data_IF_559751071454
#
_entry.id   IF_559751071454
#
_cell.length_a   1.000
_cell.length_b   1.000
_cell.length_c   1.000
_cell.angle_alpha   90.00
_cell.angle_beta   90.00
_cell.angle_gamma   90.00
#
_symmetry.space_group_name_H-M   'P 1'
#
loop_
_entity.id
_entity.type
_entity.pdbx_description
1 polymer ?
#
# COMPACT_ATOMS: atom_id res chain seq x y z
N UNK A 1 10.55 42.19 2.04
CA UNK A 1 9.93 40.88 2.78
C UNK A 1 9.03 40.41 1.70
N UNK A 2 8.87 39.67 0.93
CA UNK A 2 7.57 39.83 -0.20
C UNK A 2 6.69 38.69 0.19
N UNK A 3 6.08 39.19 0.85
CA UNK A 3 4.60 38.79 1.12
C UNK A 3 3.79 38.25 -0.02
N UNK A 4 4.06 36.86 -0.87
CA UNK A 4 3.70 36.63 -1.53
C UNK A 4 2.02 35.95 -1.43
N UNK A 5 1.03 37.14 -1.99
CA UNK A 5 -0.67 36.54 -1.77
C UNK A 5 -0.64 35.20 -2.63
N UNK A 6 -0.36 34.43 -1.68
CA UNK A 6 -0.95 32.92 -1.65
C UNK A 6 -2.27 32.53 -1.56
N UNK A 7 -2.52 31.74 -2.99
CA UNK A 7 -4.07 31.45 -3.03
C UNK A 7 -3.95 30.22 -2.20
N UNK A 8 -4.88 30.49 -0.95
CA UNK A 8 -5.42 29.07 -0.10
C UNK A 8 -5.82 27.96 -0.93
N UNK A 9 -7.01 28.70 -1.81
CA UNK A 9 -7.67 27.31 -2.52
C UNK A 9 -7.54 26.81 -3.82
N UNK A 10 -6.09 27.29 -4.28
CA UNK A 10 -4.78 26.43 -4.96
C UNK A 10 -4.31 25.61 -4.51
N UNK A 11 -3.91 25.69 -3.49
CA UNK A 11 -2.84 24.95 -2.15
C UNK A 11 -3.88 23.53 -1.67
N UNK A 12 -5.30 23.65 -1.62
CA UNK A 12 -6.33 22.98 -0.77
C UNK A 12 -6.56 22.26 -1.83
N UNK A 13 -6.68 22.31 -3.62
CA UNK A 13 -6.90 21.80 -3.82
C UNK A 13 -5.79 20.51 -4.84
N UNK A 14 -4.18 21.34 -4.79
CA UNK A 14 -3.26 20.68 -4.53
C UNK A 14 -3.14 19.50 -3.93
N UNK A 15 -3.52 19.51 -2.48
CA UNK A 15 -3.22 18.81 -1.73
C UNK A 15 -4.21 17.55 -1.60
N UNK A 16 -5.90 18.14 -1.94
CA UNK A 16 -6.52 16.97 -1.97
C UNK A 16 -6.03 16.09 -3.40
N UNK A 17 -5.41 16.25 -4.62
CA UNK A 17 -4.65 16.06 -5.59
C UNK A 17 -4.00 15.11 -5.06
N UNK A 18 -3.24 15.48 -4.64
CA UNK A 18 -1.99 14.42 -4.07
C UNK A 18 -2.72 13.37 -2.92
N UNK A 19 -3.21 13.73 -2.00
CA UNK A 19 -3.96 12.57 -1.12
C UNK A 19 -4.87 11.24 -1.75
N UNK A 20 -5.33 12.29 -3.11
CA UNK A 20 -6.00 11.50 -4.15
C UNK A 20 -5.06 10.43 -5.08
N UNK A 21 -3.95 10.88 -5.44
CA UNK A 21 -3.14 9.77 -6.28
C UNK A 21 -2.40 8.85 -5.14
N UNK A 22 -2.03 9.06 -3.95
CA UNK A 22 -1.42 8.58 -2.66
C UNK A 22 -2.58 7.23 -2.65
N UNK A 23 -3.78 7.52 -2.56
CA UNK A 23 -4.75 6.52 -2.55
C UNK A 23 -4.96 5.90 -3.46
N UNK A 24 -4.79 6.08 -4.81
CA UNK A 24 -5.09 5.40 -6.21
C UNK A 24 -3.65 4.62 -6.25
N UNK A 25 -2.96 4.94 -5.85
CA UNK A 25 -1.36 3.82 -5.83
C UNK A 25 -1.34 3.01 -5.02
N UNK A 26 -1.81 3.11 -3.60
CA UNK A 26 -2.52 1.79 -2.59
C UNK A 26 -3.26 1.03 -3.29
N UNK A 27 -4.62 1.50 -3.97
CA UNK A 27 -5.51 0.60 -4.83
C UNK A 27 -5.29 -0.34 -5.63
N UNK A 28 -4.36 1.06 -6.51
CA UNK A 28 -3.49 0.09 -7.83
C UNK A 28 -2.65 -1.30 -6.73
N UNK A 29 -1.60 -1.29 -5.49
CA UNK A 29 -1.13 -2.31 -5.31
C UNK A 29 -1.99 -3.34 -4.92
N UNK A 30 -3.05 -2.92 -3.85
CA UNK A 30 -4.20 -3.90 -3.16
C UNK A 30 -4.87 -4.61 -4.64
N UNK A 31 -5.80 -4.06 -5.29
CA UNK A 31 -6.64 -4.76 -6.39
C UNK A 31 -6.02 -5.03 -7.51
N UNK A 32 -5.21 -4.23 -8.41
CA UNK A 32 -4.61 -4.52 -8.95
C UNK A 32 -3.53 -6.17 -9.39
N UNK A 33 -3.53 -6.38 -8.23
CA UNK A 33 -2.43 -7.90 -8.36
C UNK A 33 -3.39 -9.15 -9.01
N UNK A 34 -2.82 -9.78 -10.29
CA UNK A 34 -3.60 -10.38 -10.40
C UNK A 34 -3.65 -11.87 -9.76
N UNK A 35 -4.79 -12.73 -9.95
CA UNK A 35 -5.02 -14.07 -9.14
C UNK A 35 -3.84 -14.26 -8.73
N UNK A 36 -2.95 -14.99 -10.42
CA UNK A 36 -1.93 -15.95 -10.10
C UNK A 36 -0.77 -15.28 -8.97
N UNK A 37 -0.96 -13.60 -8.88
CA UNK A 37 0.08 -13.58 -7.87
C UNK A 37 -0.52 -13.48 -6.45
N UNK A 38 -1.31 -13.15 -6.34
CA UNK A 38 -2.10 -13.47 -5.07
C UNK A 38 -1.63 -15.22 -4.43
N UNK A 39 -2.23 -15.69 -5.30
CA UNK A 39 -1.79 -17.39 -4.91
C UNK A 39 -1.16 -17.73 -4.51
N UNK A 40 0.40 -17.27 -5.28
CA UNK A 40 1.89 -17.57 -5.20
C UNK A 40 2.20 -16.89 -3.83
N UNK A 41 1.46 -15.44 -3.16
CA UNK A 41 1.67 -14.84 -2.07
C UNK A 41 1.48 -15.56 -1.19
N UNK A 42 -0.23 -16.43 -0.88
CA UNK A 42 -0.49 -17.19 -0.12
C UNK A 42 0.28 -18.37 0.33
N UNK A 43 0.41 -19.44 -1.05
CA UNK A 43 1.13 -20.18 -1.39
C UNK A 43 2.68 -20.31 -0.66
N UNK A 44 3.31 -19.27 -0.82
CA UNK A 44 4.68 -18.49 0.72
C UNK A 44 4.19 -18.54 1.57
N UNK A 45 3.50 -18.00 1.90
CA UNK A 45 3.01 -17.71 3.46
C UNK A 45 2.80 -18.83 4.11
N UNK A 46 1.75 -19.49 2.97
CA UNK A 46 1.30 -20.62 4.14
C UNK A 46 2.86 -21.93 4.50
N UNK A 47 3.51 -22.04 3.66
CA UNK A 47 5.03 -22.81 3.40
C UNK A 47 5.86 -22.27 4.81
N UNK A 48 5.65 -20.82 4.95
CA UNK A 48 6.37 -20.08 6.18
C UNK A 48 5.95 -20.35 7.33
N UNK A 49 4.57 -20.33 7.42
CA UNK A 49 4.14 -20.93 8.49
C UNK A 49 4.05 -22.23 8.78
N UNK A 50 3.99 -23.06 8.05
CA UNK A 50 4.23 -24.15 8.45
C UNK A 50 5.51 -24.92 8.71
N UNK A 51 6.67 -24.53 8.12
CA UNK A 51 7.51 -24.49 8.52
C UNK A 51 8.17 -23.76 9.79
N UNK A 52 7.46 -22.44 10.17
CA UNK A 52 7.64 -21.98 11.44
C UNK A 52 6.75 -22.61 12.55
N UNK A 53 5.94 -23.33 12.15
CA UNK A 53 5.54 -24.05 12.71
C UNK A 53 5.69 -25.11 13.47
N UNK A 54 6.44 -26.21 12.54
CA UNK A 54 7.73 -27.40 12.82
C UNK A 54 8.42 -26.84 13.46
N UNK A 55 9.34 -25.44 13.57
CA UNK A 55 10.26 -25.28 14.47
C UNK A 55 9.47 -25.06 15.91
N UNK A 56 8.35 -24.70 15.72
CA UNK A 56 8.26 -24.42 17.47
C UNK A 56 7.17 -25.88 18.05
N UNK A 57 6.65 -26.69 17.62
CA UNK A 57 6.08 -27.96 17.44
C UNK A 57 7.22 -29.19 17.79
N UNK A 58 8.24 -28.90 18.00
CA UNK A 58 9.57 -29.59 18.46
C UNK A 58 10.47 -29.78 19.39
N UNK A 59 10.13 -29.28 20.47
CA UNK A 59 10.08 -28.76 21.51
C UNK A 59 9.43 -30.26 22.99
#
# INVERSE_FOLDING_TARGET
MSNQLVNLNRMRKAKARSAEKVRATQNAVKFGQTKARKTLEQARADKAARDLDSHKGGE
#
